data_IF_092232394888
#
_entry.id   IF_092232394888
#
_cell.length_a   1.000
_cell.length_b   1.000
_cell.length_c   1.000
_cell.angle_alpha   90.00
_cell.angle_beta   90.00
_cell.angle_gamma   90.00
#
_symmetry.space_group_name_H-M   'P 1'
#
loop_
_entity.id
_entity.type
_entity.pdbx_description
1 polymer ?
#
# COMPACT_ATOMS: atom_id res chain seq x y z
N UNK A 1 15.87 -14.46 5.27
CA UNK A 1 14.19 -13.52 3.92
C UNK A 1 15.05 -14.02 2.75
N UNK A 2 16.22 -13.69 2.24
CA UNK A 2 17.02 -13.73 0.75
C UNK A 2 17.49 -15.12 0.42
N UNK A 3 17.90 -15.95 1.08
CA UNK A 3 18.37 -17.07 1.21
C UNK A 3 17.36 -18.01 1.40
N UNK A 4 15.74 -17.70 1.41
CA UNK A 4 14.96 -18.69 0.92
C UNK A 4 14.04 -18.24 -0.25
N UNK A 5 14.47 -17.20 -0.77
CA UNK A 5 14.28 -16.96 -2.28
C UNK A 5 15.07 -17.52 -3.11
N UNK A 6 14.64 -18.05 -4.36
CA UNK A 6 15.07 -18.53 -5.61
C UNK A 6 15.44 -17.27 -6.72
N UNK A 7 16.36 -16.87 -7.81
CA UNK A 7 16.61 -15.74 -8.20
C UNK A 7 15.78 -15.26 -9.23
N UNK A 8 14.70 -16.10 -9.65
CA UNK A 8 13.80 -15.97 -10.79
C UNK A 8 12.26 -15.76 -9.82
N UNK A 9 11.93 -16.08 -8.39
CA UNK A 9 10.88 -15.97 -7.37
C UNK A 9 10.72 -14.51 -6.92
N UNK A 10 9.66 -14.18 -7.20
CA UNK A 10 8.61 -13.03 -6.55
C UNK A 10 8.10 -13.46 -5.28
N UNK A 11 8.01 -12.21 -4.81
CA UNK A 11 7.36 -12.58 -3.19
C UNK A 11 6.17 -11.38 -2.79
N UNK A 12 5.13 -11.70 -2.37
CA UNK A 12 4.09 -10.53 -1.56
C UNK A 12 4.62 -10.04 -0.05
N UNK A 13 4.42 -9.07 -0.22
CA UNK A 13 5.23 -7.52 0.85
C UNK A 13 4.05 -7.19 1.56
N UNK A 14 3.76 -7.13 2.83
CA UNK A 14 2.61 -6.57 3.29
C UNK A 14 2.64 -6.09 4.78
N UNK A 15 2.26 -5.17 5.04
CA UNK A 15 2.09 -4.35 6.50
C UNK A 15 0.94 -5.06 7.08
N UNK A 16 1.04 -5.58 8.17
CA UNK A 16 -0.05 -6.37 8.99
C UNK A 16 -1.63 -5.48 9.74
N UNK A 17 -1.21 -4.07 9.77
CA UNK A 17 -2.24 -3.17 9.95
C UNK A 17 -2.89 -2.26 8.98
N UNK A 18 -2.57 -3.06 7.45
CA UNK A 18 -3.30 -2.45 6.37
C UNK A 18 -4.09 -3.45 5.89
N UNK A 19 -5.63 -3.35 6.40
CA UNK A 19 -6.70 -4.38 5.83
C UNK A 19 -7.34 -3.73 4.33
N UNK A 20 -8.03 -4.50 3.90
CA UNK A 20 -8.63 -4.07 2.26
C UNK A 20 -10.06 -4.76 2.38
N UNK A 21 -11.15 -4.28 1.72
CA UNK A 21 -12.44 -4.66 1.44
C UNK A 21 -12.55 -4.35 -0.09
N UNK A 22 -12.52 -5.95 -0.83
CA UNK A 22 -12.81 -5.68 -2.19
C UNK A 22 -13.30 -7.28 -2.69
N UNK A 23 -14.11 -6.98 -3.64
CA UNK A 23 -14.67 -8.37 -4.49
C UNK A 23 -13.23 -9.11 -5.04
N UNK A 24 -12.14 -8.41 -5.42
CA UNK A 24 -11.09 -9.14 -5.98
C UNK A 24 -10.17 -8.91 -4.78
N UNK A 25 -9.59 -9.88 -3.88
CA UNK A 25 -8.13 -9.36 -2.86
C UNK A 25 -7.36 -8.64 -3.69
N UNK A 26 -6.92 -7.95 -3.28
CA UNK A 26 -6.31 -6.62 -3.74
C UNK A 26 -4.83 -7.59 -4.01
N UNK A 27 -4.71 -7.96 -2.93
CA UNK A 27 -3.36 -8.88 -3.20
C UNK A 27 -3.40 -9.86 -4.58
N UNK A 28 -4.31 -10.59 -5.05
CA UNK A 28 -4.17 -10.89 -6.31
C UNK A 28 -4.55 -10.03 -7.50
N UNK A 29 -5.24 -8.57 -7.32
CA UNK A 29 -4.88 -7.83 -8.51
C UNK A 29 -3.74 -7.21 -8.60
N UNK A 30 -2.51 -7.36 -7.71
CA UNK A 30 -1.39 -6.89 -7.57
C UNK A 30 -0.80 -8.01 -8.61
N UNK A 31 -1.16 -9.64 -7.76
CA UNK A 31 -0.13 -10.46 -8.93
C UNK A 31 -0.82 -10.48 -10.44
N UNK A 32 -1.66 -10.37 -10.99
CA UNK A 32 -2.20 -9.97 -12.24
C UNK A 32 -1.44 -9.16 -12.81
N UNK A 33 -1.51 -7.88 -12.21
CA UNK A 33 -0.14 -6.72 -12.77
C UNK A 33 1.31 -7.32 -12.92
N UNK A 34 1.79 -8.07 -12.08
CA UNK A 34 2.93 -8.50 -11.79
C UNK A 34 3.35 -9.74 -12.79
N UNK A 35 2.42 -10.46 -13.22
CA UNK A 35 2.19 -11.34 -14.29
C UNK A 35 1.88 -11.04 -15.43
N UNK A 36 1.69 -9.89 -15.79
CA UNK A 36 0.96 -9.16 -16.96
C UNK A 36 2.73 -8.35 -17.31
N UNK A 37 3.03 -7.92 -16.59
CA UNK A 37 4.38 -7.02 -16.77
C UNK A 37 5.52 -7.13 -16.26
N UNK A 38 5.76 -8.20 -15.89
CA UNK A 38 7.12 -8.64 -14.81
C UNK A 38 7.59 -6.94 -14.42
N UNK A 39 7.47 -6.10 -13.87
CA UNK A 39 8.04 -5.36 -13.30
C UNK A 39 8.90 -5.77 -12.31
N UNK A 40 9.94 -5.10 -11.85
CA UNK A 40 10.91 -4.96 -10.17
C UNK A 40 9.98 -5.20 -9.24
N UNK A 41 8.86 -4.11 -9.29
CA UNK A 41 7.73 -4.29 -8.24
C UNK A 41 6.74 -3.44 -8.36
N UNK A 42 5.66 -4.16 -7.96
CA UNK A 42 3.82 -3.72 -8.12
C UNK A 42 3.61 -3.18 -6.19
N UNK A 43 3.04 -2.12 -6.36
CA UNK A 43 2.77 -1.04 -5.62
C UNK A 43 0.97 -0.54 -5.43
N UNK A 44 0.46 -1.14 -4.39
CA UNK A 44 -1.06 -0.88 -3.95
C UNK A 44 -0.76 0.14 -3.57
N UNK A 45 -1.71 0.96 -4.68
CA UNK A 45 -2.07 2.75 -3.99
C UNK A 45 -3.79 2.78 -4.29
N UNK A 46 -4.20 3.81 -3.48
CA UNK A 46 -5.81 4.26 -3.31
C UNK A 46 -5.11 6.07 -3.37
N UNK A 47 -6.12 6.45 -3.99
CA UNK A 47 -6.48 8.06 -3.78
C UNK A 47 -7.20 8.02 -2.07
N UNK A 48 -6.55 8.87 -1.52
CA UNK A 48 -6.22 9.69 -0.09
C UNK A 48 -6.95 11.27 -0.23
N UNK A 49 -7.82 11.58 0.70
CA UNK A 49 -8.35 12.96 1.07
C UNK A 49 -6.90 14.12 1.05
N UNK A 50 -6.82 15.21 0.55
CA UNK A 50 -5.81 15.61 0.30
C UNK A 50 -4.89 16.58 2.00
N UNK A 51 -5.70 16.34 2.78
CA UNK A 51 -5.75 16.69 3.96
C UNK A 51 -4.86 15.87 4.39
N UNK A 52 -5.26 14.44 4.55
CA UNK A 52 -4.79 12.69 4.91
C UNK A 52 -2.92 12.56 4.17
N UNK A 53 -2.94 13.18 3.03
CA UNK A 53 -1.46 12.82 2.38
C UNK A 53 -0.37 12.84 3.02
N UNK A 54 -0.11 13.88 3.95
CA UNK A 54 0.92 13.72 5.26
C UNK A 54 1.13 12.89 5.75
N UNK A 55 0.05 11.61 6.07
CA UNK A 55 0.26 10.00 6.89
C UNK A 55 0.76 9.59 6.06
N UNK A 56 1.11 9.28 4.79
CA UNK A 56 0.87 8.03 3.74
C UNK A 56 2.65 8.99 2.77
N UNK A 57 3.31 7.18 2.58
CA UNK A 57 3.81 7.87 0.99
C UNK A 57 2.90 8.01 0.18
N UNK A 58 3.31 9.31 -0.81
CA UNK A 58 2.37 8.85 -2.14
C UNK A 58 3.45 9.02 -3.10
N UNK A 59 2.76 8.62 -4.31
CA UNK A 59 3.42 7.92 -5.49
C UNK A 59 3.32 9.31 -6.68
N UNK A 60 4.63 9.45 -7.28
CA UNK A 60 4.40 10.46 -8.75
C UNK A 60 4.52 9.51 -9.67
N UNK A 61 3.67 9.48 -10.30
CA UNK A 61 3.40 8.79 -11.64
C UNK A 61 4.46 9.62 -13.26
N UNK A 62 5.43 8.32 -13.50
CA UNK A 62 6.61 9.20 -14.56
C UNK A 62 5.61 9.17 -16.14
N UNK A 63 5.79 10.54 -16.53
CA UNK A 63 4.81 10.87 -17.77
C UNK A 63 5.03 10.02 -19.14
N UNK A 64 4.03 9.74 -19.76
CA UNK A 64 4.48 8.65 -21.11
C UNK A 64 4.87 7.62 -20.69
N UNK A 65 4.62 6.69 -20.13
CA UNK A 65 4.83 5.42 -19.25
C UNK A 65 3.39 5.19 -20.27
N UNK A 66 3.33 3.77 -20.44
CA UNK A 66 2.21 2.83 -20.82
C UNK A 66 1.37 2.31 -19.91
N UNK A 67 2.04 1.63 -18.72
CA UNK A 67 1.12 1.51 -17.34
C UNK A 67 1.98 2.57 -16.35
N UNK A 68 1.00 2.55 -15.38
CA UNK A 68 1.13 3.64 -13.81
C UNK A 68 2.99 3.29 -13.50
N UNK A 69 3.89 3.52 -14.27
CA UNK A 69 5.10 3.59 -13.77
C UNK A 69 5.34 4.85 -12.76
N UNK A 70 5.78 4.20 -11.54
CA UNK A 70 6.22 5.64 -10.54
C UNK A 70 7.66 6.41 -11.14
N UNK A 71 7.52 7.61 -11.19
CA UNK A 71 8.86 8.08 -11.05
C UNK A 71 9.29 8.25 -9.43
N UNK A 72 8.93 8.39 -9.21
CA UNK A 72 9.38 8.57 -7.35
C UNK A 72 7.91 8.52 -6.45
N UNK A 73 8.46 8.45 -4.91
CA UNK A 73 7.67 8.26 -3.85
C UNK A 73 8.27 9.06 -2.93
N UNK A 74 7.26 9.96 -2.42
CA UNK A 74 7.52 10.93 -1.10
C UNK A 74 6.92 10.37 0.09
N UNK A 75 7.57 10.09 0.98
CA UNK A 75 7.19 9.64 2.23
C UNK A 75 6.76 10.48 3.36
N UNK A 76 5.92 10.89 3.82
CA UNK A 76 4.87 11.43 4.73
C UNK A 76 5.39 13.13 4.06
N UNK A 77 5.26 13.27 2.90
CA UNK A 77 4.97 14.82 2.65
C UNK A 77 4.28 15.73 2.94
N UNK A 78 4.48 17.04 3.67
CA UNK A 78 3.48 18.05 3.13
C UNK A 78 2.58 17.88 2.48
N UNK A 79 1.71 18.65 2.16
CA UNK A 79 0.69 18.70 1.18
C UNK A 79 0.74 19.49 0.66
N UNK A 80 1.38 20.71 0.74
CA UNK A 80 2.24 21.59 -0.68
C UNK A 80 3.38 20.89 -1.39
N UNK A 81 4.03 19.84 -1.02
CA UNK A 81 5.07 18.87 -1.29
C UNK A 81 4.58 17.83 -2.25
N UNK A 82 3.34 17.38 -1.57
CA UNK A 82 2.74 15.82 -2.09
C UNK A 82 2.49 16.21 -3.50
N UNK A 83 3.05 15.66 -4.50
CA UNK A 83 2.92 15.50 -6.23
C UNK A 83 1.62 15.05 -6.49
N UNK A 84 0.63 13.82 -5.85
CA UNK A 84 -0.32 13.26 -5.52
C UNK A 84 -1.00 13.23 -4.49
N UNK A 85 -2.27 12.78 -4.62
CA UNK A 85 -2.95 12.28 -3.21
C UNK A 85 -3.07 10.50 -3.65
N UNK A 86 -2.51 9.87 -4.37
CA UNK A 86 -2.40 8.84 -4.49
C UNK A 86 -1.59 7.98 -3.61
N UNK A 87 -1.70 8.15 -2.04
CA UNK A 87 -1.19 6.95 -0.90
C UNK A 87 -1.05 5.54 -1.62
N UNK A 88 0.31 5.08 -1.04
CA UNK A 88 0.69 3.78 -1.39
C UNK A 88 0.25 2.94 0.68
N UNK A 89 -0.12 1.75 0.65
CA UNK A 89 -0.29 1.04 1.51
C UNK A 89 0.36 -0.13 1.55
N UNK A 90 0.65 -0.83 2.95
CA UNK A 90 1.09 -2.11 2.49
C UNK A 90 1.10 -3.38 2.03
N UNK A 91 0.98 -3.29 0.50
CA UNK A 91 1.27 -4.07 -0.47
C UNK A 91 1.44 -3.93 -1.36
N UNK A 92 2.08 -5.15 -2.41
CA UNK A 92 3.92 -4.90 -2.78
C UNK A 92 4.12 -6.04 -3.08
N UNK A 93 4.32 -6.70 -4.44
CA UNK A 93 4.60 -7.38 -5.11
C UNK A 93 6.03 -6.89 -5.45
N UNK A 94 7.02 -8.02 -5.03
CA UNK A 94 8.44 -7.61 -5.28
C UNK A 94 9.12 -9.03 -6.37
N UNK A 95 9.70 -8.59 -7.19
CA UNK A 95 10.84 -9.86 -7.89
C UNK A 95 11.94 -9.74 -6.74
N UNK A 96 12.74 -10.93 -7.55
CA UNK A 96 13.67 -11.26 -6.12
C UNK A 96 14.81 -9.62 -6.47
N UNK A 97 14.93 -8.73 -7.68
CA UNK A 97 15.69 -7.55 -7.89
C UNK A 97 15.56 -6.59 -6.20
N UNK A 98 14.77 -6.86 -5.64
CA UNK A 98 14.68 -5.99 -4.54
C UNK A 98 15.28 -6.46 -3.30
N UNK A 99 15.71 -7.76 -2.95
CA UNK A 99 16.80 -7.67 -2.43
C UNK A 99 17.86 -7.31 -2.44
N UNK A 100 18.52 -7.20 -3.38
CA UNK A 100 19.68 -6.30 -4.04
C UNK A 100 20.08 -4.64 -4.02
N UNK A 101 18.55 -4.17 -3.98
CA UNK A 101 18.29 -2.96 -3.89
C UNK A 101 18.51 -2.51 -2.23
N UNK A 102 17.47 -3.62 -1.49
CA UNK A 102 17.28 -3.27 0.14
C UNK A 102 19.20 -3.25 0.68
N UNK A 103 19.46 -4.66 0.04
CA UNK A 103 21.32 -4.55 1.04
C UNK A 103 22.02 -3.09 0.22
N UNK A 104 21.74 -2.33 -0.36
CA UNK A 104 22.33 -1.15 -0.98
C UNK A 104 22.03 -0.29 -0.55
N UNK A 105 20.48 -0.14 -0.30
CA UNK A 105 20.36 1.02 0.21
C UNK A 105 20.43 1.76 1.64
N UNK A 106 20.91 2.63 1.48
CA UNK A 106 21.29 3.46 3.04
C UNK A 106 19.86 3.75 3.50
N UNK A 107 20.44 3.59 5.01
CA UNK A 107 19.86 3.92 6.30
C UNK A 107 18.90 5.09 5.59
N UNK A 108 17.77 5.54 5.87
CA UNK A 108 17.24 7.05 5.60
C UNK A 108 16.97 7.87 7.53
N UNK A 109 16.35 8.57 7.42
CA UNK A 109 15.92 9.23 8.96
C UNK A 109 15.32 7.95 9.89
N UNK A 110 16.10 8.50 11.05
CA UNK A 110 15.80 7.89 12.32
C UNK A 110 16.63 6.28 12.27
N UNK A 111 17.53 6.12 11.34
CA UNK A 111 18.46 5.01 10.99
C UNK A 111 17.50 4.04 10.58
N UNK A 112 16.41 4.17 9.51
CA UNK A 112 15.74 2.86 9.37
C UNK A 112 15.67 3.29 7.73
N UNK A 113 15.23 1.60 7.93
CA UNK A 113 15.26 1.25 5.96
C UNK A 113 13.60 1.50 5.34
N UNK A 114 13.78 2.67 4.65
CA UNK A 114 12.46 2.90 4.17
C UNK A 114 11.79 2.32 2.88
N UNK A 115 10.84 1.84 2.80
CA UNK A 115 10.34 1.32 1.58
C UNK A 115 10.13 2.08 0.47
N UNK A 116 10.15 3.33 0.59
CA UNK A 116 9.73 4.45 -0.59
C UNK A 116 11.44 4.72 -0.46
N UNK A 117 12.41 4.81 0.09
CA UNK A 117 13.88 4.84 -0.11
C UNK A 117 14.40 3.82 -1.39
N UNK A 118 13.95 2.93 -1.01
CA UNK A 118 14.13 1.49 -1.92
C UNK A 118 13.44 1.60 -3.60
N UNK A 119 12.33 1.83 -3.09
CA UNK A 119 11.24 2.14 -4.23
C UNK A 119 12.08 2.96 -5.42
N UNK A 120 12.20 3.78 -4.48
CA UNK A 120 12.72 5.13 -5.69
C UNK A 120 14.11 4.45 -6.49
N UNK A 121 14.79 3.98 -5.55
CA UNK A 121 16.36 3.79 -5.78
C UNK A 121 15.94 2.96 -7.45
N UNK A 122 14.99 1.72 -7.24
CA UNK A 122 14.46 0.63 -7.81
C UNK A 122 14.04 1.33 -9.46
N UNK A 123 12.93 2.28 -9.23
CA UNK A 123 12.11 2.78 -9.94
C UNK A 123 13.36 3.79 -11.08
N UNK A 124 14.70 3.98 -10.51
CA UNK A 124 15.69 4.74 -11.70
C UNK A 124 16.33 3.57 -12.64
N UNK A 125 16.52 2.54 -12.05
CA UNK A 125 16.67 1.16 -12.83
C UNK A 125 16.19 0.79 -13.87
N UNK A 126 14.61 -0.43 -13.29
CA UNK A 126 13.89 -0.68 -14.01
C UNK A 126 12.84 -0.52 -13.64
N UNK A 127 11.08 -0.97 -14.24
CA UNK A 127 9.39 -0.39 -13.88
C UNK A 127 9.35 -1.32 -12.41
N UNK A 128 8.86 -0.12 -11.48
CA UNK A 128 7.79 -0.08 -10.65
C UNK A 128 6.48 0.07 -11.19
N UNK A 129 5.47 -0.28 -10.92
CA UNK A 129 4.29 0.02 -11.10
C UNK A 129 3.12 0.32 -9.94
N UNK A 130 2.91 1.43 -10.00
CA UNK A 130 1.92 1.96 -8.84
C UNK A 130 0.26 1.15 -9.59
N UNK A 131 -0.19 0.45 -8.90
CA UNK A 131 -0.98 0.16 -9.26
C UNK A 131 -2.42 0.54 -7.90
N UNK A 132 -3.20 1.16 -9.08
CA UNK A 132 -4.89 1.85 -8.38
C UNK A 132 -5.46 0.40 -7.80
N UNK A 133 -5.97 0.54 -6.34
CA UNK A 133 -6.51 -0.92 -6.09
C UNK A 133 -8.23 -0.64 -6.52
N UNK A 134 -8.91 -1.56 -6.93
CA UNK A 134 -10.54 -1.65 -6.83
C UNK A 134 -10.94 -2.79 -5.13
N UNK A 135 -11.15 -1.43 -4.62
CA UNK A 135 -11.67 -1.65 -3.31
C UNK A 135 -11.53 -0.51 -2.62
N UNK A 136 -11.51 -0.96 -1.08
CA UNK A 136 -11.14 0.17 0.24
C UNK A 136 -9.87 -0.70 0.82
N UNK A 137 -9.14 0.55 0.78
CA UNK A 137 -7.71 0.33 2.17
C UNK A 137 -8.44 0.98 3.51
N UNK A 138 -8.35 0.15 4.31
CA UNK A 138 -8.83 0.48 5.97
C UNK A 138 -7.72 0.33 6.61
N UNK A 139 -6.83 1.27 6.98
CA UNK A 139 -5.54 1.32 8.18
C UNK A 139 -5.80 1.07 9.18
N UNK A 140 -4.98 0.11 10.12
CA UNK A 140 -5.14 -0.46 11.63
C UNK A 140 -4.52 0.92 12.44
N UNK A 141 -3.07 1.72 11.86
CA UNK A 141 -1.87 1.97 12.51
C UNK A 141 -2.45 3.12 13.53
N UNK A 142 -3.60 3.73 13.47
CA UNK A 142 -4.18 4.50 15.08
C UNK A 142 -5.23 4.33 15.19
N UNK A 143 -5.83 4.70 16.91
CA UNK A 143 -6.77 4.08 17.35
C UNK A 143 -8.20 4.36 16.16
N UNK A 144 -8.21 5.76 16.11
CA UNK A 144 -9.40 6.03 15.47
C UNK A 144 -9.99 5.10 14.19
N UNK A 145 -8.62 4.76 13.36
CA UNK A 145 -8.70 3.91 12.16
C UNK A 145 -8.92 2.41 12.38
N UNK A 146 -8.18 1.86 13.45
CA UNK A 146 -8.87 1.14 13.78
C UNK A 146 -9.81 0.55 14.58
N UNK A 147 -11.08 1.27 15.07
CA UNK A 147 -12.02 1.51 15.50
C UNK A 147 -12.74 1.29 13.98
N UNK A 148 -12.86 2.26 13.23
CA UNK A 148 -13.41 2.46 11.89
C UNK A 148 -13.22 1.03 11.26
N UNK A 149 -12.39 0.90 11.04
CA UNK A 149 -12.17 -0.92 10.38
C UNK A 149 -12.82 -1.64 11.12
N UNK A 150 -12.86 -2.02 12.15
CA UNK A 150 -13.38 -2.95 13.26
C UNK A 150 -15.00 -2.87 13.13
N UNK A 151 -15.97 -1.51 13.13
CA UNK A 151 -16.90 -1.19 12.99
C UNK A 151 -17.00 -1.75 10.95
N UNK A 152 -16.09 -1.65 10.20
CA UNK A 152 -16.92 -1.56 8.99
C UNK A 152 -16.50 -3.82 9.15
N UNK A 153 -15.90 -3.87 9.16
CA UNK A 153 -15.60 -5.67 9.39
C UNK A 153 -16.74 -6.54 10.00
N UNK A 154 -17.25 -5.76 11.21
CA UNK A 154 -17.87 -6.29 12.02
C UNK A 154 -19.35 -6.29 11.18
N UNK A 155 -19.48 -5.31 10.41
CA UNK A 155 -21.17 -5.07 9.83
C UNK A 155 -21.00 -5.87 8.75
N UNK A 156 -19.60 -6.61 8.47
CA UNK A 156 -19.80 -7.28 7.08
C UNK A 156 -20.39 -8.82 7.35
N UNK A 157 -20.20 -9.23 8.86
CA UNK A 157 -20.02 -10.60 9.52
C UNK A 157 -22.18 -10.96 9.13
N UNK A 158 -22.30 -11.55 9.01
CA UNK A 158 -23.61 -12.75 8.96
C UNK A 158 -24.12 -13.03 10.61
N UNK A 159 -23.11 -13.48 11.31
CA UNK A 159 -23.35 -14.05 12.43
C UNK A 159 -23.14 -12.68 13.54
N UNK A 160 -22.58 -10.98 13.14
CA UNK A 160 -22.54 -10.48 14.11
C UNK A 160 -24.01 -9.08 13.56
N UNK A 161 -23.63 -8.98 12.03
CA UNK A 161 -24.55 -7.94 11.48
C UNK A 161 -25.42 -6.95 12.14
N UNK A 162 -26.44 -7.60 12.78
CA UNK A 162 -27.83 -7.15 13.54
C UNK A 162 -27.80 -6.78 15.12
N UNK A 163 -27.19 -7.99 15.19
CA UNK A 163 -27.28 -7.70 16.93
C UNK A 163 -25.89 -6.22 16.98
N UNK A 164 -24.94 -6.33 16.68
CA UNK A 164 -23.79 -4.81 16.39
C UNK A 164 -24.16 -3.91 15.60
N UNK A 165 -25.58 -4.04 14.71
CA UNK A 165 -26.40 -2.81 14.28
C UNK A 165 -27.25 -2.12 15.11
N UNK A 166 -27.98 -2.69 15.59
CA UNK A 166 -28.68 -2.45 16.89
C UNK A 166 -27.81 -1.83 18.09
N UNK A 167 -27.24 -1.96 18.82
CA UNK A 167 -25.82 -1.86 19.57
C UNK A 167 -25.80 -0.55 19.62
N UNK A 168 -25.20 -0.46 17.86
CA UNK A 168 -24.64 0.81 17.66
C UNK A 168 -26.14 1.72 17.60
N UNK A 169 -26.83 1.93 17.25
CA UNK A 169 -28.45 2.51 16.98
C UNK A 169 -28.84 2.44 19.17
N UNK A 170 -28.92 1.66 19.87
CA UNK A 170 -29.04 2.10 21.24
C UNK A 170 -27.88 3.24 21.63
N UNK A 171 -27.03 3.52 21.22
CA UNK A 171 -25.99 4.27 21.65
C UNK A 171 -26.84 5.83 21.21
N UNK A 172 -26.69 6.59 22.44
CA UNK A 172 -26.91 7.85 22.25
C UNK A 172 -25.39 8.71 22.07
N UNK A 173 -25.50 8.91 20.94
CA UNK A 173 -24.14 9.88 20.72
C UNK A 173 -24.94 10.72 20.62
N UNK A 174 -24.48 11.80 21.33
CA UNK A 174 -24.72 13.18 21.05
C UNK A 174 -23.44 14.11 20.31
#
# INVERSE_FOLDING_TARGET
MADLLGPDESFVYMFGDDLTKSKIPVTKQLIEIYKRYRPAAVVGVQEVPWEEVSLYGTVKYKPGTKYNQIESMTEKADKDHASTNMAQFGRFIFSHKVIDEIKSTPLGKDSELWVADMLNRLARKDAVIAQPIEGRWLTTGDPLHFLKATIEFALDRPDLKEDFKNYLKSLNLQ
#
